data_IF_059966436428
#
_entry.id   IF_059966436428
#
_cell.length_a   1.000
_cell.length_b   1.000
_cell.length_c   1.000
_cell.angle_alpha   90.00
_cell.angle_beta   90.00
_cell.angle_gamma   90.00
#
_symmetry.space_group_name_H-M   'P 1'
#
loop_
_entity.id
_entity.type
_entity.pdbx_description
1 polymer ?
#
# COMPACT_ATOMS: atom_id res chain seq x y z
N UNK A 1 -9.71 22.78 -0.32
CA UNK A 1 -8.39 22.90 0.73
C UNK A 1 -7.69 22.07 0.22
N UNK A 2 -7.59 20.57 -0.50
CA UNK A 2 -6.15 20.24 -1.43
C UNK A 2 -5.57 21.07 -1.73
N UNK A 3 -6.10 22.31 -2.63
CA UNK A 3 -5.80 22.92 -3.50
C UNK A 3 -4.43 24.21 -3.22
N UNK A 4 -5.11 24.66 -1.80
CA UNK A 4 -3.82 25.10 -1.10
C UNK A 4 -2.60 24.62 -0.76
N UNK A 5 -2.65 23.29 -0.16
CA UNK A 5 -1.63 22.36 0.02
C UNK A 5 -1.07 22.09 -0.87
N UNK A 6 -1.61 21.69 -2.39
CA UNK A 6 -0.41 21.69 -3.61
C UNK A 6 0.40 22.82 -3.46
N UNK A 7 -0.13 23.92 -3.25
CA UNK A 7 1.12 25.45 -3.48
C UNK A 7 1.66 25.29 -2.33
N UNK A 8 1.86 24.54 -1.06
CA UNK A 8 2.48 25.07 0.25
C UNK A 8 3.59 24.02 -0.49
N UNK A 9 3.42 22.78 -0.74
CA UNK A 9 4.44 22.25 -1.36
C UNK A 9 5.25 22.29 -1.79
N UNK A 10 5.24 23.21 -2.92
CA UNK A 10 6.25 23.81 -3.94
C UNK A 10 7.47 24.36 -3.60
N UNK A 11 7.10 25.16 -2.58
CA UNK A 11 7.88 26.28 -1.79
C UNK A 11 8.68 25.78 -0.75
N UNK A 12 9.54 24.46 -0.96
CA UNK A 12 10.38 24.08 0.06
C UNK A 12 11.25 25.12 0.96
N UNK A 13 11.26 26.04 0.62
CA UNK A 13 12.14 27.59 0.83
C UNK A 13 11.29 28.36 2.42
N UNK A 14 10.31 28.18 1.91
CA UNK A 14 9.12 29.02 3.02
C UNK A 14 8.82 28.46 4.24
N UNK A 15 8.41 27.06 4.27
CA UNK A 15 8.03 25.58 5.23
C UNK A 15 8.77 24.69 5.52
N UNK A 16 9.04 24.45 6.79
CA UNK A 16 9.63 23.40 6.91
C UNK A 16 8.85 22.19 6.89
N UNK A 17 9.06 20.89 5.85
CA UNK A 17 8.18 20.68 4.80
C UNK A 17 7.75 18.88 6.41
N UNK A 18 8.60 18.58 7.37
CA UNK A 18 8.16 17.77 8.60
C UNK A 18 6.80 18.34 9.41
N UNK A 19 7.17 19.96 9.50
CA UNK A 19 6.08 20.59 9.90
C UNK A 19 4.38 20.95 9.30
N UNK A 20 4.73 20.62 8.15
CA UNK A 20 3.93 21.08 7.16
C UNK A 20 2.97 19.50 7.02
N UNK A 21 3.68 18.50 7.23
CA UNK A 21 3.02 17.23 6.78
C UNK A 21 2.39 17.40 8.27
N UNK A 22 2.81 17.35 9.19
CA UNK A 22 2.41 16.80 10.51
C UNK A 22 1.09 17.89 10.58
N UNK A 23 1.08 19.64 10.10
CA UNK A 23 -0.21 19.89 10.41
C UNK A 23 -1.60 19.29 9.64
N UNK A 24 -1.20 19.16 8.26
CA UNK A 24 -2.18 17.97 7.06
C UNK A 24 -2.58 16.86 7.95
N UNK A 25 -1.92 16.28 8.63
CA UNK A 25 -2.43 14.84 9.35
C UNK A 25 -3.05 15.35 10.45
N UNK A 26 -2.78 16.38 11.48
CA UNK A 26 -3.56 16.71 12.06
C UNK A 26 -4.67 17.24 11.84
N UNK A 27 -4.89 17.80 10.76
CA UNK A 27 -6.57 18.17 9.79
C UNK A 27 -7.07 16.63 9.23
N UNK A 28 -6.42 15.28 9.25
CA UNK A 28 -7.10 14.05 8.90
C UNK A 28 -6.70 14.16 7.29
N UNK A 29 -5.87 14.78 6.98
CA UNK A 29 -5.21 14.81 5.45
C UNK A 29 -4.21 13.94 5.58
N UNK A 30 -4.16 12.71 4.44
CA UNK A 30 -3.14 12.31 4.61
C UNK A 30 -2.77 12.11 2.60
N UNK A 31 -1.43 12.68 2.84
CA UNK A 31 -0.70 13.13 1.44
C UNK A 31 0.08 11.56 0.74
N UNK A 32 0.12 11.65 -0.28
CA UNK A 32 0.60 10.34 -0.64
C UNK A 32 2.07 10.30 -0.70
N UNK A 33 2.87 9.03 0.10
CA UNK A 33 3.94 9.13 -0.14
C UNK A 33 4.20 8.99 1.71
N UNK A 34 3.10 9.09 2.42
CA UNK A 34 3.15 8.71 4.01
C UNK A 34 3.14 7.42 4.49
N UNK A 35 3.97 7.19 5.32
CA UNK A 35 4.44 5.93 6.19
C UNK A 35 3.78 6.26 7.11
N UNK A 36 2.27 4.79 7.65
CA UNK A 36 2.19 4.94 8.49
C UNK A 36 1.91 3.19 9.46
N UNK A 37 2.35 3.37 10.79
CA UNK A 37 1.72 2.38 11.42
C UNK A 37 0.45 2.19 11.78
N UNK A 38 0.16 0.93 11.48
CA UNK A 38 -1.44 0.60 11.76
C UNK A 38 -1.39 -0.14 12.98
N UNK A 39 -2.66 0.25 13.84
CA UNK A 39 -2.69 -0.59 14.92
C UNK A 39 -2.44 -2.41 14.89
N UNK A 40 -3.11 -2.32 13.90
CA UNK A 40 -2.78 -4.37 13.82
C UNK A 40 -1.50 -4.52 13.56
N UNK A 41 -0.62 -3.48 13.54
CA UNK A 41 1.46 -3.67 13.80
C UNK A 41 1.67 -3.59 11.95
N UNK A 42 1.11 -3.85 11.47
CA UNK A 42 1.64 -3.18 10.40
C UNK A 42 1.89 -1.83 9.83
N UNK A 43 3.37 -1.97 8.82
CA UNK A 43 3.12 -0.77 8.22
C UNK A 43 2.85 -0.64 6.83
N UNK A 44 2.23 0.23 6.44
CA UNK A 44 1.26 1.31 5.01
C UNK A 44 1.48 2.49 4.37
N UNK A 45 1.96 2.64 3.49
CA UNK A 45 2.11 3.31 2.43
C UNK A 45 1.42 3.96 1.90
N UNK A 46 0.66 5.03 1.70
CA UNK A 46 -0.46 6.38 1.79
C UNK A 46 -0.04 6.08 0.04
N UNK A 47 -0.82 5.65 -0.35
CA UNK A 47 -0.80 5.43 -2.39
C UNK A 47 -1.71 6.75 -3.02
N UNK A 48 -3.09 6.49 -2.59
CA UNK A 48 -3.77 7.86 -3.29
C UNK A 48 -4.64 8.03 -2.00
N UNK A 49 -6.05 8.68 -2.28
CA UNK A 49 -6.97 9.96 -1.54
C UNK A 49 -7.65 8.31 -1.85
N UNK A 50 -8.47 7.78 -1.02
CA UNK A 50 -9.79 7.10 -0.69
C UNK A 50 -11.00 7.51 -0.44
N UNK A 51 -12.21 6.82 0.17
CA UNK A 51 -13.72 7.91 0.33
C UNK A 51 -13.49 8.70 0.96
N UNK A 52 -12.78 9.06 1.93
CA UNK A 52 -12.28 10.51 2.64
C UNK A 52 -10.88 10.85 3.15
N UNK A 53 -10.69 12.10 3.46
CA UNK A 53 -9.51 12.45 3.55
C UNK A 53 -8.92 11.53 4.72
N UNK A 54 -9.31 11.16 6.10
CA UNK A 54 -9.17 10.46 7.00
C UNK A 54 -8.85 8.84 6.78
N UNK A 55 -9.48 8.25 5.30
CA UNK A 55 -9.61 6.81 4.83
C UNK A 55 -8.83 6.87 3.35
N UNK A 56 -7.44 6.95 3.60
CA UNK A 56 -6.54 7.06 2.56
C UNK A 56 -6.59 5.45 1.70
N UNK A 57 -6.31 5.41 0.17
CA UNK A 57 -5.45 3.98 0.43
C UNK A 57 -4.43 3.90 0.76
N UNK A 58 -4.08 2.69 1.51
CA UNK A 58 -3.04 2.38 1.40
C UNK A 58 -2.48 1.12 1.62
N UNK A 59 -1.40 0.93 0.34
CA UNK A 59 -0.27 -0.36 0.10
C UNK A 59 0.37 -1.02 1.42
N UNK A 60 0.21 -2.05 1.55
CA UNK A 60 0.97 -2.39 3.05
C UNK A 60 2.35 -3.14 2.39
N UNK A 61 2.93 -2.58 3.60
CA UNK A 61 4.32 -2.98 3.36
C UNK A 61 5.51 -3.88 4.06
N UNK A 62 4.56 -4.33 5.25
CA UNK A 62 5.40 -5.34 5.95
C UNK A 62 3.75 -5.85 6.48
N UNK A 63 3.96 -7.17 7.26
CA UNK A 63 2.81 -7.78 7.87
C UNK A 63 2.90 -7.22 9.55
N UNK A 64 1.70 -7.99 9.88
CA UNK A 64 1.67 -7.54 11.33
C UNK A 64 3.16 -7.59 12.45
N UNK A 65 3.91 -8.58 12.07
CA UNK A 65 4.98 -8.85 12.94
C UNK A 65 6.44 -8.21 12.01
N UNK A 66 5.90 -7.18 11.35
CA UNK A 66 7.21 -6.53 10.92
C UNK A 66 8.05 -7.10 9.52
N UNK A 67 7.21 -8.17 9.11
CA UNK A 67 8.12 -9.10 8.30
C UNK A 67 7.59 -8.36 7.05
N UNK A 68 8.28 -7.96 5.81
CA UNK A 68 8.03 -7.75 4.21
C UNK A 68 7.02 -8.77 3.90
N UNK A 69 6.22 -8.51 2.78
CA UNK A 69 5.66 -9.31 2.33
C UNK A 69 6.28 -10.33 1.18
N UNK A 70 6.66 -11.58 0.98
CA UNK A 70 7.82 -11.80 -0.11
C UNK A 70 6.95 -11.94 -1.37
N UNK A 71 7.73 -10.89 -2.60
CA UNK A 71 7.54 -11.02 -4.04
C UNK A 71 6.49 -10.30 -4.44
N UNK A 72 6.44 -8.93 -3.80
CA UNK A 72 5.90 -7.67 -4.77
C UNK A 72 3.92 -8.15 -4.55
N UNK A 73 3.72 -9.23 -3.99
CA UNK A 73 2.15 -8.95 -3.84
C UNK A 73 2.12 -7.96 -2.53
N UNK A 74 2.08 -6.52 -2.84
CA UNK A 74 1.32 -6.17 -1.75
C UNK A 74 -0.01 -5.24 -2.18
N UNK A 75 -0.94 -5.64 -0.87
CA UNK A 75 -2.36 -5.83 -1.01
C UNK A 75 -2.67 -4.47 -0.73
N UNK A 76 -3.38 -3.52 -1.46
CA UNK A 76 -4.08 -2.15 -1.06
C UNK A 76 -5.34 -2.24 -0.53
N UNK A 77 -4.93 -1.44 0.79
CA UNK A 77 -6.62 -1.34 1.41
C UNK A 77 -7.10 0.34 1.83
N UNK A 78 -8.34 0.67 2.02
CA UNK A 78 -8.91 1.92 2.34
C UNK A 78 -8.69 1.55 4.01
N UNK A 79 -7.97 2.46 4.60
CA UNK A 79 -8.11 2.92 6.14
C UNK A 79 -9.43 3.05 6.54
N UNK A 80 -9.92 2.28 7.69
CA UNK A 80 -11.12 2.15 8.37
C UNK A 80 -12.10 1.00 7.63
N UNK A 81 -11.72 0.24 6.93
CA UNK A 81 -12.22 -0.66 6.41
C UNK A 81 -12.07 -1.87 6.53
N UNK A 82 -13.19 -2.84 6.51
CA UNK A 82 -13.28 -3.98 7.38
C UNK A 82 -12.95 -4.82 6.35
N UNK A 83 -11.81 -5.46 5.96
CA UNK A 83 -10.74 -6.41 4.76
C UNK A 83 -10.43 -7.67 5.38
N UNK A 84 -11.12 -8.27 5.20
CA UNK A 84 -11.06 -10.16 5.79
C UNK A 84 -11.14 -10.09 7.32
N UNK A 85 -11.89 -9.36 8.02
CA UNK A 85 -12.82 -9.33 8.82
C UNK A 85 -11.70 -8.32 9.98
N UNK A 86 -10.75 -7.45 9.31
CA UNK A 86 -9.94 -6.67 10.22
C UNK A 86 -10.28 -5.15 9.41
N UNK A 87 -10.02 -4.51 10.74
CA UNK A 87 -10.35 -2.67 10.53
C UNK A 87 -9.22 -2.32 10.86
N UNK A 88 -8.28 -1.28 9.79
CA UNK A 88 -7.09 -1.08 10.06
C UNK A 88 -6.81 0.32 10.17
N UNK A 89 -6.69 1.20 11.60
CA UNK A 89 -7.09 2.37 11.84
C UNK A 89 -5.10 2.77 12.22
N UNK A 90 -5.06 4.32 11.66
CA UNK A 90 -3.86 4.69 12.09
C UNK A 90 -3.04 4.78 13.57
N UNK A 91 -2.23 3.85 13.95
CA UNK A 91 -1.88 4.11 15.15
C UNK A 91 -0.55 5.17 14.93
N UNK A 92 -0.21 5.34 14.15
CA UNK A 92 1.16 6.80 14.16
C UNK A 92 1.25 6.82 12.90
N UNK A 93 1.76 8.23 12.62
CA UNK A 93 3.10 8.43 11.45
C UNK A 93 4.64 7.87 11.40
N UNK A 94 5.35 7.48 10.71
CA UNK A 94 6.44 7.13 10.70
C UNK A 94 7.07 8.36 9.71
N UNK A 95 8.70 8.85 10.46
CA UNK A 95 9.12 9.74 9.49
C UNK A 95 9.45 9.84 8.54
N UNK A 96 9.49 8.73 7.94
CA UNK A 96 10.07 7.85 6.70
C UNK A 96 10.37 6.37 6.44
N UNK A 97 10.86 6.32 5.00
CA UNK A 97 11.48 5.03 4.50
C UNK A 97 12.63 4.72 5.89
N UNK A 98 13.35 5.55 5.67
CA UNK A 98 14.37 5.14 6.97
C UNK A 98 14.15 4.55 8.40
N UNK A 99 12.68 5.09 8.96
CA UNK A 99 12.42 4.26 10.10
C UNK A 99 11.50 2.75 9.64
N UNK A 100 11.14 2.49 8.81
CA UNK A 100 10.71 1.34 8.17
C UNK A 100 11.63 0.51 7.74
N UNK A 101 13.14 1.00 6.96
CA UNK A 101 13.79 -0.05 6.35
C UNK A 101 15.10 0.14 7.49
N UNK A 102 15.53 0.91 8.01
CA UNK A 102 17.09 1.61 8.67
C UNK A 102 17.38 0.46 9.80
N UNK A 103 17.20 -0.74 9.93
CA UNK A 103 17.89 -1.71 10.09
C UNK A 103 18.36 -2.88 9.27
N UNK A 104 19.81 -2.52 8.99
CA UNK A 104 20.84 -3.91 8.60
C UNK A 104 19.66 -4.59 7.35
N UNK A 105 20.41 -3.98 6.28
CA UNK A 105 20.17 -4.74 5.04
C UNK A 105 21.02 -6.15 4.86
N UNK A 106 20.92 -7.06 5.46
CA UNK A 106 21.82 -7.99 4.74
C UNK A 106 21.29 -8.58 3.50
N UNK A 107 21.42 -7.51 2.48
CA UNK A 107 20.64 -7.90 0.92
C UNK A 107 21.03 -9.25 0.99
N UNK A 108 20.06 -10.18 0.35
CA UNK A 108 20.09 -11.44 -0.32
C UNK A 108 20.84 -11.35 -1.47
N UNK A 109 21.74 -12.07 -2.15
CA UNK A 109 22.06 -11.88 -3.18
C UNK A 109 21.33 -11.80 -4.30
N UNK A 110 20.92 -10.74 -4.81
CA UNK A 110 20.04 -10.79 -5.86
C UNK A 110 20.32 -11.43 -7.74
N UNK A 111 19.90 -12.91 -7.40
CA UNK A 111 19.96 -13.81 -8.60
C UNK A 111 19.93 -13.26 -10.04
N UNK A 112 20.19 -11.68 -10.84
CA UNK A 112 20.17 -11.63 -12.10
C UNK A 112 19.66 -12.86 -13.08
N UNK A 113 18.88 -13.38 -13.40
CA UNK A 113 18.30 -14.14 -14.04
C UNK A 113 18.40 -13.49 -15.30
N UNK A 114 19.34 -13.48 -16.08
CA UNK A 114 19.80 -13.26 -17.33
C UNK A 114 18.48 -13.70 -18.12
N UNK A 115 17.96 -13.38 -18.99
CA UNK A 115 16.86 -13.49 -19.95
C UNK A 115 17.45 -13.54 -20.73
N UNK A 116 17.87 -14.39 -21.37
CA UNK A 116 17.97 -14.76 -22.67
C UNK A 116 16.96 -14.91 -23.97
N UNK A 117 17.15 -13.91 -25.01
CA UNK A 117 15.64 -13.97 -25.96
C UNK A 117 15.93 -14.89 -27.38
N UNK A 118 15.77 -16.11 -26.80
CA UNK A 118 15.62 -16.39 -28.27
C UNK A 118 14.37 -18.30 -27.57
N UNK A 119 13.31 -18.23 -27.90
CA UNK A 119 12.48 -19.69 -28.25
C UNK A 119 10.74 -18.96 -28.36
N UNK A 120 10.43 -18.59 -29.49
CA UNK A 120 9.28 -19.26 -30.44
C UNK A 120 7.69 -19.85 -29.64
N UNK A 121 7.11 -19.42 -29.77
CA UNK A 121 6.05 -19.69 -29.98
C UNK A 121 5.74 -21.01 -29.29
N UNK A 122 4.43 -21.27 -28.79
CA UNK A 122 3.06 -22.00 -29.18
C UNK A 122 2.46 -21.97 -28.18
N UNK A 123 0.92 -21.79 -28.39
CA UNK A 123 0.07 -21.24 -27.41
C UNK A 123 -0.94 -22.35 -26.56
N UNK A 124 -2.32 -22.16 -26.85
CA UNK A 124 -3.17 -23.39 -25.58
C UNK A 124 -3.44 -22.37 -24.23
N UNK A 125 -4.62 -21.43 -24.34
CA UNK A 125 -6.37 -21.98 -23.92
C UNK A 125 -6.58 -22.37 -22.17
N UNK A 126 -7.60 -20.86 -21.89
CA UNK A 126 -8.80 -21.72 -21.62
C UNK A 126 -8.22 -21.75 -19.65
N UNK A 127 -9.01 -21.07 -18.98
CA UNK A 127 -9.18 -21.34 -17.64
C UNK A 127 -10.74 -20.07 -17.43
N UNK A 128 -11.64 -20.13 -18.13
CA UNK A 128 -12.92 -19.72 -17.54
C UNK A 128 -13.68 -20.71 -17.51
N UNK A 129 -13.72 -21.01 -16.05
CA UNK A 129 -14.40 -22.26 -15.38
C UNK A 129 -16.03 -22.20 -15.21
N UNK A 130 -16.63 -21.78 -16.08
CA UNK A 130 -18.13 -21.84 -15.80
C UNK A 130 -18.67 -22.63 -14.76
N UNK A 131 -19.42 -22.49 -13.47
CA UNK A 131 -20.02 -22.85 -12.49
C UNK A 131 -21.25 -23.54 -13.26
N UNK A 132 -21.50 -25.09 -13.06
CA UNK A 132 -22.34 -25.96 -13.29
C UNK A 132 -23.59 -25.50 -12.06
N UNK A 133 -24.63 -25.36 -12.60
CA UNK A 133 -25.65 -25.15 -11.91
C UNK A 133 -26.86 -26.69 -11.92
N UNK A 134 -27.00 -27.33 -11.70
CA UNK A 134 -28.27 -28.61 -11.57
C UNK A 134 -29.53 -27.53 -11.49
N UNK A 135 -30.32 -28.67 -12.33
CA UNK A 135 -31.77 -28.57 -12.47
C UNK A 135 -32.27 -28.81 -11.16
N UNK A 136 -33.64 -28.55 -10.49
CA UNK A 136 -34.63 -29.09 -9.68
C UNK A 136 -35.07 -30.59 -10.33
N UNK A 137 -35.77 -31.40 -9.35
CA UNK A 137 -36.39 -32.49 -9.40
C UNK A 137 -37.48 -32.43 -9.98
N UNK A 138 -38.54 -32.71 -10.99
CA UNK A 138 -39.96 -33.10 -11.40
C UNK A 138 -40.96 -33.29 -10.14
N UNK A 139 -41.94 -33.11 -9.73
CA UNK A 139 -43.01 -34.34 -8.72
C UNK A 139 -44.11 -33.86 -9.79
#
# INVERSE_FOLDING_TARGET
PLEAYAVMFRDERDFDQAWLRFFVQAMGIYPQGTFLSLDTGEVALVVGPGTSPTQPLVQLMTDAQGRPYPDGARDTVQLGECVDGITRDVAADLPGPDAVWGGAQTAAPVHHSTHDPASHDHGVQGCCGEQLVDPPPRA
#
